data_IF_806622780687
#
_entry.id   IF_806622780687
#
_cell.length_a   1.000
_cell.length_b   1.000
_cell.length_c   1.000
_cell.angle_alpha   90.00
_cell.angle_beta   90.00
_cell.angle_gamma   90.00
#
_symmetry.space_group_name_H-M   'P 1'
#
loop_
_entity.id
_entity.type
_entity.pdbx_description
1 polymer ?
#
# COMPACT_ATOMS: atom_id res chain seq x y z
N UNK A 1 21.66 7.92 12.42
CA UNK A 1 21.02 6.87 11.84
C UNK A 1 19.13 7.36 11.33
N UNK A 2 18.91 8.57 10.39
CA UNK A 2 17.19 8.90 10.39
C UNK A 2 16.45 7.37 10.57
N UNK A 3 15.49 7.21 11.27
CA UNK A 3 14.67 5.74 11.10
C UNK A 3 13.11 5.83 10.82
N UNK A 4 12.58 5.33 9.95
CA UNK A 4 11.32 5.32 9.97
C UNK A 4 10.82 3.57 10.14
N UNK A 5 9.51 4.08 9.94
CA UNK A 5 8.43 3.06 11.42
C UNK A 5 7.22 2.79 10.04
N UNK A 6 7.12 1.23 9.95
CA UNK A 6 5.65 1.17 9.09
C UNK A 6 4.64 0.34 10.18
N UNK A 7 3.95 0.73 10.06
CA UNK A 7 2.55 -0.01 11.20
C UNK A 7 1.24 -0.49 10.12
N UNK A 8 0.90 -1.74 10.53
CA UNK A 8 -0.33 -1.74 9.94
C UNK A 8 -0.10 -3.48 9.50
N UNK A 9 -1.67 -3.75 8.81
CA UNK A 9 -1.48 -5.47 8.83
C UNK A 9 -0.82 -5.66 7.26
N UNK A 10 -0.20 -7.22 7.42
CA UNK A 10 0.29 -8.00 6.88
C UNK A 10 -0.33 -9.12 6.24
N UNK A 11 0.36 -9.43 5.03
CA UNK A 11 -0.44 -10.75 4.51
C UNK A 11 0.68 -11.41 3.57
N UNK A 12 0.89 -12.72 3.08
CA UNK A 12 1.37 -13.29 2.05
C UNK A 12 0.72 -13.10 0.66
N UNK A 13 1.01 -12.51 -0.24
CA UNK A 13 0.38 -12.31 -1.57
C UNK A 13 0.91 -13.35 -2.09
N UNK A 14 0.35 -14.69 -2.62
CA UNK A 14 0.84 -15.81 -3.52
C UNK A 14 0.48 -15.19 -5.04
N UNK A 15 1.17 -15.50 -6.01
CA UNK A 15 1.13 -15.38 -7.77
C UNK A 15 1.54 -16.88 -8.26
N UNK A 16 0.44 -17.76 -8.69
CA UNK A 16 -0.04 -19.06 -8.89
C UNK A 16 0.06 -18.73 -10.99
N UNK A 17 0.87 -18.74 -11.36
CA UNK A 17 1.09 -18.74 -12.82
C UNK A 17 0.12 -20.14 -13.57
N UNK A 18 -0.84 -19.84 -14.47
CA UNK A 18 -1.45 -20.75 -14.57
C UNK A 18 -1.50 -21.03 -16.41
N UNK A 19 -1.62 -22.03 -17.14
CA UNK A 19 -2.81 -22.04 -18.61
C UNK A 19 -3.98 -22.45 -17.92
N UNK A 20 -4.61 -22.21 -19.09
CA UNK A 20 -6.01 -22.60 -19.33
C UNK A 20 -6.39 -22.97 -20.85
N UNK A 21 -5.69 -24.25 -21.41
CA UNK A 21 -5.81 -24.87 -22.39
C UNK A 21 -7.76 -25.41 -22.58
N UNK A 22 -8.15 -26.05 -21.59
CA UNK A 22 -9.61 -26.58 -22.15
C UNK A 22 -10.02 -26.14 -20.84
N UNK A 23 -11.58 -26.69 -20.88
CA UNK A 23 -12.74 -26.04 -20.11
C UNK A 23 -12.72 -27.90 -19.43
N UNK A 24 -13.31 -27.78 -18.36
CA UNK A 24 -13.66 -28.75 -17.51
C UNK A 24 -14.94 -29.33 -17.92
N UNK A 25 -15.43 -30.87 -18.23
CA UNK A 25 -16.08 -31.43 -18.91
C UNK A 25 -17.37 -31.37 -18.07
N UNK A 26 -17.43 -31.43 -16.46
CA UNK A 26 -18.30 -30.94 -16.00
C UNK A 26 -18.93 -29.72 -15.45
N UNK A 27 -18.68 -28.35 -16.07
CA UNK A 27 -19.13 -26.99 -15.94
C UNK A 27 -18.49 -26.36 -16.57
N UNK A 28 -18.85 -25.24 -17.67
CA UNK A 28 -18.31 -24.52 -18.32
C UNK A 28 -16.96 -23.53 -17.73
N UNK A 29 -16.16 -23.57 -17.05
CA UNK A 29 -15.14 -23.04 -16.32
C UNK A 29 -13.79 -23.84 -16.98
N UNK A 30 -12.42 -23.06 -16.73
CA UNK A 30 -11.50 -23.46 -17.67
C UNK A 30 -10.69 -24.38 -15.87
N UNK A 31 -9.81 -25.26 -16.46
CA UNK A 31 -8.93 -26.09 -15.91
C UNK A 31 -7.55 -25.42 -16.03
N UNK A 32 -7.34 -25.43 -14.97
CA UNK A 32 -5.98 -24.51 -14.50
C UNK A 32 -5.12 -25.55 -14.85
N UNK A 33 -3.94 -25.08 -15.35
CA UNK A 33 -2.51 -26.27 -14.85
C UNK A 33 -1.40 -25.44 -14.84
N UNK A 34 -1.18 -25.31 -13.53
CA UNK A 34 -0.12 -24.61 -12.91
C UNK A 34 1.25 -24.97 -13.40
N UNK A 35 1.70 -24.10 -14.06
CA UNK A 35 3.27 -23.53 -14.37
C UNK A 35 4.27 -23.69 -13.14
N UNK A 36 4.58 -22.19 -12.22
CA UNK A 36 5.10 -22.06 -11.21
C UNK A 36 4.16 -21.04 -10.54
N UNK A 37 4.95 -20.77 -9.35
CA UNK A 37 4.49 -19.60 -7.92
C UNK A 37 5.96 -19.22 -7.30
N UNK A 38 5.05 -17.86 -6.88
CA UNK A 38 6.00 -16.91 -6.16
C UNK A 38 4.84 -16.06 -4.92
N UNK A 39 5.70 -16.30 -3.91
CA UNK A 39 5.37 -15.42 -2.98
C UNK A 39 5.75 -13.87 -2.51
N UNK A 40 5.10 -12.78 -2.01
CA UNK A 40 6.00 -11.89 -1.80
C UNK A 40 4.93 -11.45 -0.62
N UNK A 41 5.42 -10.82 0.99
CA UNK A 41 5.58 -9.88 1.98
C UNK A 41 4.40 -9.20 1.32
N UNK A 42 3.27 -9.01 1.59
CA UNK A 42 1.73 -7.87 0.93
C UNK A 42 1.86 -7.05 2.17
N UNK A 43 1.01 -5.85 1.64
CA UNK A 43 0.47 -4.57 2.98
C UNK A 43 1.48 -4.05 3.37
N UNK A 44 1.41 -3.90 4.48
CA UNK A 44 2.16 -3.21 5.47
C UNK A 44 3.93 -3.75 5.19
N UNK A 45 4.23 -4.85 5.20
CA UNK A 45 5.10 -5.61 4.99
C UNK A 45 5.82 -5.45 3.15
N UNK A 46 4.85 -5.12 2.46
CA UNK A 46 5.60 -4.40 1.06
C UNK A 46 6.23 -3.05 1.36
N UNK A 47 5.29 -2.40 2.12
CA UNK A 47 6.35 -0.98 1.89
C UNK A 47 7.32 -0.95 2.46
N UNK A 48 6.98 -1.73 3.94
CA UNK A 48 8.78 -1.59 4.36
C UNK A 48 9.79 -2.36 3.46
N UNK A 49 8.97 -3.78 2.78
CA UNK A 49 9.98 -3.93 1.92
C UNK A 49 10.82 -3.40 0.49
N UNK A 50 9.65 -2.24 0.81
CA UNK A 50 10.16 -0.46 -0.65
C UNK A 50 11.56 0.15 -0.11
N UNK A 51 10.52 0.26 1.48
CA UNK A 51 11.60 1.42 2.05
C UNK A 51 12.69 0.59 2.56
N UNK A 52 13.04 -0.75 2.40
CA UNK A 52 14.42 -1.50 2.91
C UNK A 52 15.34 -1.27 1.86
N UNK A 53 14.35 -1.34 0.52
CA UNK A 53 15.54 -1.54 -0.69
C UNK A 53 16.40 -0.28 -1.24
N UNK A 54 15.79 0.52 -0.25
CA UNK A 54 16.44 2.13 -0.54
C UNK A 54 17.12 2.92 0.64
N UNK A 55 16.34 2.23 1.95
CA UNK A 55 16.99 2.71 3.18
C UNK A 55 17.25 1.53 4.10
N UNK A 56 18.28 1.23 4.69
CA UNK A 56 18.69 0.31 5.68
C UNK A 56 18.08 0.06 7.17
N UNK A 57 17.05 1.57 7.56
CA UNK A 57 16.86 1.62 8.96
C UNK A 57 14.95 1.62 9.23
N UNK A 58 14.68 0.87 9.09
CA UNK A 58 13.35 0.73 8.92
C UNK A 58 12.68 -0.64 9.52
N UNK A 59 12.22 -0.26 10.38
CA UNK A 59 11.10 -1.39 11.47
C UNK A 59 9.87 -1.41 11.49
N UNK A 60 8.82 -2.45 11.75
CA UNK A 60 7.59 -2.65 11.20
C UNK A 60 6.99 -3.29 12.52
N UNK A 61 5.71 -2.88 12.90
CA UNK A 61 4.39 -3.38 13.54
C UNK A 61 3.48 -3.51 12.69
N UNK A 62 3.25 -4.56 12.85
CA UNK A 62 2.06 -5.51 11.81
C UNK A 62 1.66 -6.94 12.80
N UNK A 63 0.72 -7.54 12.05
CA UNK A 63 0.16 -8.79 12.60
C UNK A 63 0.94 -10.48 12.84
N UNK A 64 0.99 -10.87 14.21
CA UNK A 64 1.81 -11.85 14.01
C UNK A 64 1.84 -12.99 12.96
N UNK A 65 0.58 -13.42 12.74
CA UNK A 65 0.19 -13.99 11.95
C UNK A 65 0.43 -13.77 10.29
N UNK A 66 0.93 -12.62 10.26
CA UNK A 66 0.86 -12.59 8.59
C UNK A 66 1.27 -13.64 7.81
N UNK A 67 2.26 -14.04 8.32
CA UNK A 67 2.01 -15.40 6.84
C UNK A 67 1.06 -16.38 6.99
N UNK A 68 0.15 -16.54 7.84
CA UNK A 68 -0.85 -17.64 7.51
C UNK A 68 -1.94 -16.80 6.96
N UNK A 69 -1.73 -15.58 6.47
CA UNK A 69 -3.04 -14.93 6.03
C UNK A 69 -2.12 -14.66 4.73
N UNK A 70 -3.49 -14.98 3.67
CA UNK A 70 -3.13 -15.71 1.45
C UNK A 70 -3.68 -14.99 1.22
N UNK A 71 -3.23 -13.75 0.24
CA UNK A 71 -4.01 -13.34 -0.85
C UNK A 71 -3.69 -14.07 -2.37
N UNK A 72 -4.38 -15.01 -2.44
CA UNK A 72 -3.96 -16.34 -3.99
C UNK A 72 -4.22 -15.61 -4.99
N UNK A 73 -3.59 -15.16 -6.15
CA UNK A 73 -3.45 -14.86 -7.21
C UNK A 73 -3.33 -16.08 -8.36
N UNK A 74 -4.53 -16.36 -9.04
CA UNK A 74 -4.27 -16.97 -10.16
C UNK A 74 -4.43 -16.85 -11.49
N UNK A 75 -3.37 -16.69 -11.99
CA UNK A 75 -2.70 -15.64 -13.16
C UNK A 75 -2.48 -16.12 -14.41
N UNK A 76 -2.74 -15.70 -15.39
CA UNK A 76 -2.34 -16.12 -16.78
C UNK A 76 -0.85 -16.19 -17.12
N UNK A 77 -0.33 -17.09 -17.62
CA UNK A 77 1.59 -17.19 -17.69
C UNK A 77 2.36 -16.45 -18.25
N UNK A 78 1.33 -15.87 -19.63
CA UNK A 78 1.87 -14.84 -20.52
C UNK A 78 1.46 -14.20 -20.74
N UNK A 79 0.24 -13.51 -19.68
CA UNK A 79 -0.30 -12.50 -20.01
C UNK A 79 -0.98 -11.54 -18.85
N UNK A 80 -1.10 -10.50 -18.42
CA UNK A 80 -1.55 -10.38 -17.15
C UNK A 80 -3.03 -10.75 -16.58
N UNK A 81 -3.83 -11.29 -17.08
CA UNK A 81 -4.98 -11.86 -17.27
C UNK A 81 -5.18 -12.39 -15.82
N UNK A 82 -5.66 -11.86 -14.51
CA UNK A 82 -6.26 -12.65 -13.94
C UNK A 82 -7.60 -13.71 -13.78
N UNK A 83 -7.51 -15.12 -13.52
CA UNK A 83 -8.61 -15.99 -13.55
C UNK A 83 -9.58 -15.64 -12.66
N UNK A 84 -8.57 -15.61 -11.15
CA UNK A 84 -9.77 -15.04 -9.94
C UNK A 84 -8.42 -15.00 -8.89
N UNK A 85 -9.27 -14.66 -7.81
CA UNK A 85 -8.42 -14.41 -6.60
C UNK A 85 -8.91 -15.80 -5.17
N UNK A 86 -8.17 -15.93 -4.86
CA UNK A 86 -8.09 -16.78 -3.12
C UNK A 86 -7.93 -15.54 -2.27
N UNK A 87 -8.84 -15.82 -1.27
CA UNK A 87 -8.59 -14.68 0.14
C UNK A 87 -8.82 -15.68 1.16
N UNK A 88 -7.78 -16.10 1.83
CA UNK A 88 -8.08 -16.47 3.21
C UNK A 88 -8.66 -15.60 4.12
N UNK A 89 -9.05 -16.59 5.30
CA UNK A 89 -9.84 -15.22 6.35
C UNK A 89 -8.87 -14.34 6.84
N UNK A 90 -9.46 -13.11 7.25
CA UNK A 90 -8.55 -12.33 7.79
C UNK A 90 -8.80 -11.97 9.16
N UNK A 91 -7.86 -12.78 9.95
CA UNK A 91 -8.80 -13.11 11.31
C UNK A 91 -6.84 -12.29 12.28
N UNK A 92 -7.40 -11.38 12.18
CA UNK A 92 -5.84 -10.56 12.54
C UNK A 92 -6.30 -9.59 13.72
N UNK A 93 -5.65 -10.00 15.19
CA UNK A 93 -5.84 -9.28 16.11
C UNK A 93 -5.31 -7.60 16.35
N UNK A 94 -5.74 -7.01 16.76
CA UNK A 94 -5.59 -5.40 17.17
C UNK A 94 -4.15 -5.25 18.05
N UNK A 95 -3.41 -4.19 17.38
CA UNK A 95 -2.37 -3.84 18.05
C UNK A 95 -2.49 -3.35 19.33
N UNK A 96 -1.85 -3.88 20.00
CA UNK A 96 -1.42 -3.07 21.46
C UNK A 96 -0.53 -1.43 21.42
N UNK A 97 -1.22 -0.43 21.10
CA UNK A 97 -0.60 0.65 20.69
C UNK A 97 -0.13 1.10 22.10
N UNK A 98 -0.52 0.53 23.66
CA UNK A 98 0.34 1.25 24.96
C UNK A 98 1.88 0.59 24.41
N UNK A 99 2.13 -0.25 24.06
CA UNK A 99 3.67 -1.18 23.53
C UNK A 99 4.45 -0.14 22.88
N UNK A 100 3.96 0.66 21.76
CA UNK A 100 4.08 1.07 20.78
C UNK A 100 5.19 2.59 21.34
N UNK A 101 6.42 2.49 20.27
CA UNK A 101 7.33 3.46 20.89
C UNK A 101 7.43 4.52 19.70
N UNK A 102 7.84 5.62 19.71
CA UNK A 102 7.24 6.85 18.94
C UNK A 102 9.23 7.17 18.36
N UNK A 103 9.77 6.83 18.85
CA UNK A 103 11.41 7.09 18.59
C UNK A 103 11.50 7.15 17.24
N UNK A 104 11.23 7.53 15.82
CA UNK A 104 11.09 7.37 14.49
C UNK A 104 10.88 8.91 14.06
N UNK A 105 12.07 9.10 13.02
CA UNK A 105 11.84 10.15 12.36
C UNK A 105 10.67 10.43 11.65
N UNK A 106 9.83 9.20 11.04
CA UNK A 106 9.26 9.39 10.18
C UNK A 106 8.08 7.98 10.80
N UNK A 107 6.95 7.94 10.61
CA UNK A 107 5.91 6.39 10.69
C UNK A 107 5.22 6.81 9.53
N UNK A 108 4.78 5.63 9.34
CA UNK A 108 4.05 5.12 8.02
C UNK A 108 3.21 4.49 8.63
N UNK A 109 1.82 4.68 8.71
CA UNK A 109 0.76 3.75 8.78
C UNK A 109 0.15 3.48 7.48
N UNK A 110 0.49 1.98 7.09
CA UNK A 110 -0.35 1.14 5.95
C UNK A 110 -1.51 0.52 6.22
N UNK A 111 -2.21 0.60 6.63
CA UNK A 111 -3.82 0.35 6.95
C UNK A 111 -4.99 -0.36 5.73
N UNK A 112 -4.90 -1.63 5.72
CA UNK A 112 -5.93 -2.17 5.21
C UNK A 112 -7.67 -2.30 5.85
N UNK A 113 -7.87 -1.50 6.53
CA UNK A 113 -8.82 -1.91 7.40
C UNK A 113 -9.51 -3.52 7.90
N UNK A 114 -8.27 -4.77 7.89
CA UNK A 114 -8.54 -5.44 8.09
C UNK A 114 -8.77 -5.94 9.90
N UNK A 115 -8.46 -4.81 10.54
CA UNK A 115 -9.24 -4.82 12.04
C UNK A 115 -7.64 -4.63 12.69
N UNK A 116 -6.37 -4.78 12.61
CA UNK A 116 -5.09 -4.34 12.95
C UNK A 116 -5.20 -2.85 13.67
N UNK A 117 -5.38 -2.07 13.44
CA UNK A 117 -5.80 -0.46 13.53
C UNK A 117 -7.23 0.06 13.99
N UNK A 118 -7.93 0.24 14.45
CA UNK A 118 -8.78 1.10 14.78
C UNK A 118 -8.77 2.65 14.29
N UNK A 119 -9.51 3.90 14.11
CA UNK A 119 -9.85 4.91 13.76
C UNK A 119 -9.06 5.84 14.91
N UNK A 120 -9.71 5.41 16.14
CA UNK A 120 -8.56 5.68 17.56
C UNK A 120 -7.60 5.31 17.80
N UNK A 121 -7.05 4.22 17.19
CA UNK A 121 -5.27 3.84 17.26
C UNK A 121 -4.61 4.71 16.03
N UNK A 122 -5.28 5.09 15.14
CA UNK A 122 -4.52 5.76 14.10
C UNK A 122 -4.27 7.48 14.37
N UNK A 123 -4.91 7.81 15.17
CA UNK A 123 -5.67 9.10 15.90
C UNK A 123 -4.89 9.12 16.60
N UNK A 124 -4.76 7.96 17.79
CA UNK A 124 -3.36 8.20 18.80
C UNK A 124 -2.12 8.38 18.12
N UNK A 125 -1.71 7.33 16.99
CA UNK A 125 -0.63 7.23 16.61
C UNK A 125 -0.24 8.74 15.93
N UNK A 126 -0.75 9.36 15.50
CA UNK A 126 -1.07 10.80 14.76
C UNK A 126 -0.81 11.62 15.97
N UNK A 127 -1.47 11.77 17.17
CA UNK A 127 -1.42 12.59 18.17
C UNK A 127 -0.15 12.52 18.31
N UNK A 128 0.58 11.60 18.84
CA UNK A 128 1.96 11.62 19.56
C UNK A 128 3.42 11.41 18.87
N UNK A 129 3.07 11.29 17.41
CA UNK A 129 3.96 11.59 16.41
C UNK A 129 3.78 12.70 15.43
N UNK A 130 4.93 13.70 15.09
CA UNK A 130 4.35 14.90 14.22
C UNK A 130 4.35 14.68 12.71
N UNK A 131 5.21 12.92 12.19
CA UNK A 131 5.33 13.39 10.96
C UNK A 131 5.06 11.33 10.74
N UNK A 132 3.44 11.44 10.26
CA UNK A 132 2.51 10.49 10.26
C UNK A 132 2.33 10.34 9.19
N UNK A 133 2.90 9.65 7.72
CA UNK A 133 2.25 9.19 6.69
C UNK A 133 1.23 8.50 6.53
N UNK A 134 0.18 8.30 6.46
CA UNK A 134 -1.24 7.62 6.36
C UNK A 134 -1.64 7.10 4.88
N UNK A 135 -1.81 6.19 4.75
CA UNK A 135 -2.39 5.18 4.05
C UNK A 135 -3.36 4.29 4.17
N UNK A 136 -4.47 4.70 3.97
CA UNK A 136 -5.98 4.01 4.71
C UNK A 136 -7.00 3.40 4.00
N UNK A 137 -7.69 2.36 4.00
CA UNK A 137 -8.75 2.17 3.04
C UNK A 137 -10.09 1.88 4.43
N UNK A 138 -10.04 2.85 5.38
CA UNK A 138 -10.80 3.50 6.03
C UNK A 138 -11.33 4.91 5.49
N UNK A 139 -12.79 5.08 5.88
CA UNK A 139 -13.71 5.75 5.37
C UNK A 139 -12.79 7.51 6.08
N UNK A 140 -12.15 8.31 5.41
CA UNK A 140 -11.45 9.29 6.34
C UNK A 140 -12.46 10.18 6.84
N UNK A 141 -12.12 10.70 8.27
CA UNK A 141 -12.91 11.43 9.14
C UNK A 141 -11.98 12.26 9.84
N UNK A 142 -12.83 12.86 10.75
CA UNK A 142 -11.86 14.23 11.76
C UNK A 142 -10.41 13.34 12.89
N UNK A 143 -10.67 11.81 12.58
CA UNK A 143 -9.76 11.48 13.55
C UNK A 143 -8.30 11.19 12.71
N UNK A 144 -8.84 11.25 11.44
CA UNK A 144 -7.35 11.81 10.11
C UNK A 144 -6.76 12.91 10.10
N UNK A 145 -7.56 14.08 11.30
CA UNK A 145 -6.93 15.35 11.14
C UNK A 145 -5.21 15.10 11.38
N UNK A 146 -5.05 15.15 12.21
CA UNK A 146 -3.80 15.09 12.82
C UNK A 146 -2.40 14.00 11.85
N UNK A 147 -2.58 13.21 11.26
CA UNK A 147 -1.88 12.95 10.06
C UNK A 147 -1.22 14.38 9.19
N UNK A 148 -0.03 13.85 9.22
CA UNK A 148 1.05 14.89 8.40
C UNK A 148 0.48 14.57 6.82
N UNK A 149 0.58 13.99 6.09
CA UNK A 149 0.31 13.38 4.97
C UNK A 149 -0.72 12.26 4.89
N UNK A 150 -2.10 11.92 4.00
CA UNK A 150 -2.83 10.95 3.67
C UNK A 150 -2.60 10.89 1.74
N UNK A 151 -2.17 9.98 1.92
CA UNK A 151 -2.33 9.02 0.30
C UNK A 151 -3.48 8.23 0.58
N UNK A 152 -4.64 8.50 -0.42
CA UNK A 152 -5.29 7.85 -0.69
C UNK A 152 -5.54 7.47 -2.37
N UNK A 153 -6.44 6.57 -3.15
CA UNK A 153 -7.08 6.45 -4.26
C UNK A 153 -8.30 6.83 -4.57
N UNK A 154 -8.55 6.81 -6.06
CA UNK A 154 -9.98 7.62 -6.46
C UNK A 154 -11.26 7.13 -5.76
N UNK A 155 -10.81 5.26 -5.35
CA UNK A 155 -11.83 4.80 -4.58
C UNK A 155 -12.35 5.22 -2.92
N UNK A 156 -11.11 5.46 -2.20
CA UNK A 156 -10.94 5.88 -1.48
C UNK A 156 -11.59 7.18 -1.31
N UNK A 157 -10.87 8.00 -2.18
CA UNK A 157 -11.18 9.59 -2.08
C UNK A 157 -12.87 9.42 -2.52
N UNK A 158 -13.56 9.27 -3.34
CA UNK A 158 -14.71 8.91 -3.40
C UNK A 158 -15.47 8.33 -2.03
N UNK A 159 -15.60 7.43 -1.65
CA UNK A 159 -15.89 6.98 -0.44
C UNK A 159 -15.96 7.84 0.70
N UNK A 160 -15.01 9.27 0.86
CA UNK A 160 -14.48 10.02 2.49
C UNK A 160 -15.32 11.34 2.00
N UNK A 161 -15.43 11.91 0.50
CA UNK A 161 -15.59 13.05 -0.20
C UNK A 161 -16.93 13.49 0.83
N UNK A 162 -17.56 13.35 1.32
CA UNK A 162 -18.55 13.84 2.24
C UNK A 162 -18.06 14.54 3.69
N UNK A 163 -16.69 13.61 4.03
CA UNK A 163 -16.11 14.11 5.19
C UNK A 163 -14.93 14.54 5.24
N UNK A 164 -14.57 15.10 3.86
CA UNK A 164 -13.22 15.80 3.69
C UNK A 164 -13.60 16.87 4.18
N UNK A 165 -12.88 17.77 4.95
CA UNK A 165 -12.94 19.21 5.38
C UNK A 165 -11.68 19.72 4.65
N UNK A 166 -12.07 21.11 4.33
CA UNK A 166 -10.31 21.84 4.48
C UNK A 166 -9.12 21.41 4.47
N UNK A 167 -9.19 21.01 6.16
CA UNK A 167 -7.97 20.50 6.80
C UNK A 167 -7.64 18.92 6.27
N UNK A 168 -8.96 18.65 6.29
CA UNK A 168 -8.58 17.28 5.45
C UNK A 168 -7.67 17.52 3.81
N UNK A 169 -8.53 17.92 3.39
CA UNK A 169 -8.10 18.34 2.11
C UNK A 169 -6.52 19.01 1.86
N UNK A 170 -6.00 19.80 2.71
CA UNK A 170 -5.07 20.14 2.65
C UNK A 170 -3.81 18.80 2.77
N UNK A 171 -3.91 18.19 3.22
CA UNK A 171 -2.73 16.44 3.60
C UNK A 171 -2.96 15.74 2.74
N UNK A 172 -4.27 15.54 1.46
CA UNK A 172 -4.61 14.59 0.73
C UNK A 172 -3.74 14.60 -0.34
N UNK A 173 -3.02 13.39 -0.27
CA UNK A 173 -2.22 13.42 -1.86
C UNK A 173 -3.51 12.26 -2.58
N UNK A 174 -4.04 12.28 -3.56
CA UNK A 174 -5.15 12.03 -4.33
C UNK A 174 -4.46 11.07 -5.34
N UNK A 175 -4.19 9.99 -5.54
CA UNK A 175 -3.56 9.38 -6.02
C UNK A 175 -4.41 8.42 -7.31
N UNK A 176 -4.04 8.79 -8.70
CA UNK A 176 -4.74 8.64 -10.05
C UNK A 176 -4.50 8.29 -11.33
N UNK A 177 -4.25 6.71 -10.55
CA UNK A 177 -2.99 5.87 -11.60
C UNK A 177 -1.89 6.30 -12.38
N UNK A 178 -2.27 5.95 -13.60
CA UNK A 178 -1.45 6.50 -14.70
C UNK A 178 -1.59 7.92 -14.72
N UNK A 179 -2.12 9.05 -13.91
CA UNK A 179 -2.91 10.41 -14.23
C UNK A 179 -1.37 11.18 -13.04
N UNK A 180 -0.97 9.84 -12.73
CA UNK A 180 0.06 10.50 -11.39
C UNK A 180 -0.99 10.56 -10.03
N UNK A 181 -0.70 11.87 -9.80
CA UNK A 181 -1.31 12.28 -8.18
C UNK A 181 -1.97 13.79 -8.01
N UNK A 182 -2.89 14.07 -7.25
CA UNK A 182 -3.35 15.32 -6.77
C UNK A 182 -2.94 15.78 -5.46
N UNK A 183 -2.01 17.20 -5.45
CA UNK A 183 -1.98 17.64 -3.98
C UNK A 183 -2.63 19.14 -4.17
N UNK A 184 -2.99 19.99 -3.26
CA UNK A 184 -3.27 21.37 -3.02
C UNK A 184 -4.02 21.47 -4.65
N UNK A 185 -4.62 21.27 -5.08
CA UNK A 185 -4.89 21.31 -6.51
C UNK A 185 -3.99 20.97 -7.67
N UNK A 186 -2.35 20.56 -7.71
CA UNK A 186 -1.80 20.45 -8.28
C UNK A 186 -1.81 18.46 -9.04
N UNK A 187 -1.91 18.64 -9.85
CA UNK A 187 -1.61 17.93 -10.76
C UNK A 187 0.04 17.52 -10.80
N UNK A 188 0.65 16.35 -9.93
CA UNK A 188 1.99 15.39 -10.27
C UNK A 188 1.74 15.13 -11.72
N UNK A 189 2.36 14.85 -12.75
CA UNK A 189 1.67 13.86 -13.68
C UNK A 189 2.86 12.69 -13.69
N UNK A 190 2.59 11.82 -14.36
CA UNK A 190 3.68 10.82 -14.93
C UNK A 190 3.91 10.16 -16.52
N UNK A 191 4.59 9.98 -16.44
CA UNK A 191 5.17 9.78 -17.92
C UNK A 191 4.36 8.19 -18.41
N UNK A 192 3.53 8.26 -19.41
CA UNK A 192 3.23 7.07 -20.13
C UNK A 192 4.35 5.75 -20.10
N UNK A 193 3.63 4.85 -19.03
CA UNK A 193 4.69 3.55 -19.47
C UNK A 193 4.05 2.42 -19.75
N UNK A 194 4.53 1.26 -20.60
CA UNK A 194 3.95 0.06 -20.36
C UNK A 194 3.62 -0.60 -19.37
N UNK A 195 2.66 -1.12 -18.57
CA UNK A 195 1.69 -1.51 -17.56
C UNK A 195 1.98 -2.89 -17.73
N UNK A 196 2.48 -3.54 -17.00
CA UNK A 196 2.21 -4.92 -16.47
C UNK A 196 1.76 -5.56 -15.61
N UNK A 197 2.11 -4.80 -14.25
CA UNK A 197 1.27 -5.39 -13.07
C UNK A 197 1.26 -4.10 -12.47
N UNK A 198 -0.45 -3.83 -11.99
CA UNK A 198 -0.24 -2.25 -10.50
C UNK A 198 -0.34 -2.64 -9.42
N UNK A 199 0.39 -4.33 -9.06
CA UNK A 199 0.12 -4.62 -7.88
C UNK A 199 1.12 -4.19 -7.14
N UNK A 200 1.02 -3.23 -5.72
CA UNK A 200 1.89 -3.06 -4.91
C UNK A 200 2.34 -1.18 -5.55
N UNK A 201 1.77 -0.92 -6.20
CA UNK A 201 2.77 0.80 -6.89
C UNK A 201 1.91 1.39 -5.83
N UNK A 202 0.82 1.26 -5.15
CA UNK A 202 0.39 2.23 -4.05
C UNK A 202 0.76 2.35 -3.28
N UNK A 203 1.73 0.78 -2.52
CA UNK A 203 3.13 0.44 -1.35
C UNK A 203 4.15 0.92 -1.75
N UNK A 204 4.66 1.25 -2.99
CA UNK A 204 5.75 1.66 -3.23
C UNK A 204 5.80 3.64 -3.70
N UNK A 205 4.47 3.57 -3.89
CA UNK A 205 4.36 5.48 -4.17
C UNK A 205 4.73 5.53 -2.31
N UNK A 206 3.76 5.13 -1.28
CA UNK A 206 3.83 5.62 -0.04
C UNK A 206 5.40 5.24 0.70
N UNK A 207 6.09 4.29 0.21
CA UNK A 207 7.45 4.24 0.82
C UNK A 207 8.57 5.03 -0.18
N UNK A 208 8.61 5.57 -1.04
CA UNK A 208 9.24 6.50 -1.94
C UNK A 208 8.81 7.87 -1.65
N UNK A 209 7.55 8.27 -0.86
CA UNK A 209 6.85 9.57 -0.43
C UNK A 209 8.15 9.64 0.75
N UNK A 210 8.02 8.81 1.67
CA UNK A 210 8.24 8.35 2.99
C UNK A 210 10.06 9.06 3.06
N UNK A 211 10.42 8.24 1.97
CA UNK A 211 12.06 8.16 2.08
C UNK A 211 12.64 9.53 1.52
N UNK A 212 11.84 9.84 0.47
CA UNK A 212 12.33 11.08 -0.30
C UNK A 212 12.18 12.65 0.63
N UNK A 213 10.43 12.30 1.32
CA UNK A 213 10.50 13.64 2.71
C UNK A 213 11.52 13.41 3.83
N UNK A 214 11.87 11.96 4.31
CA UNK A 214 13.22 12.20 5.74
C UNK A 214 14.35 12.50 5.14
N UNK A 215 14.69 12.42 3.66
CA UNK A 215 15.69 13.35 3.04
C UNK A 215 15.74 14.91 2.93
N UNK A 216 14.42 15.10 2.53
CA UNK A 216 14.38 16.41 1.99
C UNK A 216 13.31 18.07 2.81
N UNK A 217 12.65 17.28 3.56
CA UNK A 217 11.33 17.31 3.82
C UNK A 217 10.38 18.66 3.23
N UNK A 218 10.71 17.98 1.78
CA UNK A 218 10.04 19.20 0.93
C UNK A 218 9.00 17.87 0.10
N UNK A 219 7.39 18.39 0.57
CA UNK A 219 6.28 17.08 0.10
C UNK A 219 6.14 17.36 -1.34
N UNK A 220 6.64 18.45 -2.06
CA UNK A 220 6.12 18.45 -3.89
C UNK A 220 7.55 17.20 -4.10
N UNK A 221 8.36 17.72 -4.06
CA UNK A 221 9.73 16.76 -4.35
C UNK A 221 9.28 15.29 -3.89
N UNK A 222 8.92 15.33 -2.66
CA UNK A 222 8.71 13.70 -2.71
C UNK A 222 7.59 13.12 -3.27
N UNK A 223 6.66 13.54 -3.87
CA UNK A 223 5.54 13.74 -4.35
C UNK A 223 6.45 12.99 -5.98
N UNK A 224 7.22 13.97 -6.55
CA UNK A 224 7.16 13.25 -7.83
C UNK A 224 8.46 12.24 -7.54
N UNK A 225 9.14 12.11 -6.82
CA UNK A 225 10.23 10.79 -6.57
C UNK A 225 9.18 9.82 -6.42
N UNK A 226 8.13 9.71 -5.44
CA UNK A 226 7.16 8.74 -5.38
C UNK A 226 6.40 8.18 -6.30
N UNK A 227 6.00 9.05 -6.88
CA UNK A 227 5.56 8.81 -8.64
C UNK A 227 6.59 8.36 -9.78
N UNK A 228 7.89 8.71 -9.43
CA UNK A 228 8.90 7.77 -10.25
C UNK A 228 8.87 6.51 -9.98
N UNK A 229 9.07 6.10 -8.56
CA UNK A 229 9.63 5.13 -8.08
C UNK A 229 8.08 4.03 -8.47
N UNK A 230 6.77 4.88 -7.99
CA UNK A 230 5.32 3.81 -8.24
C UNK A 230 5.37 3.37 -10.16
N UNK A 231 5.98 4.60 -11.17
CA UNK A 231 5.79 4.48 -12.49
C UNK A 231 6.82 3.10 -12.67
N UNK A 232 7.98 3.04 -11.88
CA UNK A 232 9.00 1.78 -12.24
C UNK A 232 9.12 0.47 -12.07
N UNK A 233 8.00 0.30 -10.44
CA UNK A 233 7.68 -1.10 -10.44
C UNK A 233 6.43 -1.65 -11.25
N UNK A 234 5.51 -0.39 -12.09
CA UNK A 234 3.88 -0.94 -12.74
C UNK A 234 4.77 -1.85 -14.38
N UNK A 235 5.87 -1.62 -14.57
CA UNK A 235 6.66 -2.14 -15.55
C UNK A 235 6.87 -3.62 -15.64
N UNK A 236 6.98 -4.07 -14.18
CA UNK A 236 7.43 -5.45 -13.78
C UNK A 236 6.11 -6.68 -13.47
N UNK A 237 6.45 -7.48 -13.69
CA UNK A 237 5.21 -8.69 -13.17
C UNK A 237 5.53 -8.99 -11.91
N UNK A 238 4.25 -9.22 -11.07
CA UNK A 238 3.84 -9.20 -9.97
C UNK A 238 4.47 -7.65 -8.87
N UNK A 239 4.38 -8.45 -7.29
CA UNK A 239 4.93 -7.44 -6.84
C UNK A 239 6.17 -7.52 -6.44
N UNK A 240 7.25 -5.98 -6.93
CA UNK A 240 8.44 -6.07 -7.08
C UNK A 240 8.79 -4.60 -6.00
N UNK A 241 9.90 -4.54 -6.40
CA UNK A 241 10.49 -3.32 -5.42
C UNK A 241 11.95 -2.87 -5.99
N UNK A 242 11.58 -1.19 -5.59
CA UNK A 242 12.85 -0.41 -6.46
C UNK A 242 14.11 -1.25 -6.60
#
# INVERSE_FOLDING_TARGET
>A
MKKILVVGESCRDVFVYCNALRLCPDAPVPVLNIIDQTENPGMAKNVQRNINSLHDNCDIITNKNWYDITKTRYVHENSNHMFFRVDSEDKIDRINIKKMKYNYDIIVISDYNKGFLTAEDIETICLNHKTVFLDTKKKLDSWANNAAFIKINDLEYKKSINNITPLLQSKIIHTLGSEGCEYNNIVYKVDKVEVKDVSGAGDTFIAGLAIKYLETQNIEESIIYANICASEVVKHRGVTTL
#
